data_IF_767279633653
#
_entry.id   IF_767279633653
#
_cell.length_a   1.000
_cell.length_b   1.000
_cell.length_c   1.000
_cell.angle_alpha   90.00
_cell.angle_beta   90.00
_cell.angle_gamma   90.00
#
_symmetry.space_group_name_H-M   'P 1'
#
loop_
_entity.id
_entity.type
_entity.pdbx_description
1 polymer ?
#
# COMPACT_ATOMS: atom_id res chain seq x y z
N UNK A 1 -32.53 -64.85 -59.35
CA UNK A 1 -31.57 -64.50 -57.86
C UNK A 1 -31.44 -62.95 -57.96
N UNK A 2 -31.81 -62.08 -57.48
CA UNK A 2 -30.99 -60.58 -56.88
C UNK A 2 -30.70 -61.07 -56.11
N UNK A 3 -29.65 -60.64 -55.30
CA UNK A 3 -29.02 -60.65 -53.98
C UNK A 3 -29.64 -59.13 -53.88
N UNK A 4 -29.59 -58.71 -52.14
CA UNK A 4 -29.71 -57.11 -51.61
C UNK A 4 -28.03 -57.22 -51.30
N UNK A 5 -27.60 -56.03 -52.01
CA UNK A 5 -25.90 -54.98 -51.35
C UNK A 5 -26.70 -53.87 -50.85
N UNK A 6 -27.77 -53.65 -49.94
CA UNK A 6 -27.75 -52.50 -49.60
C UNK A 6 -28.51 -52.47 -47.94
N UNK A 7 -26.99 -52.58 -47.03
CA UNK A 7 -27.67 -52.47 -45.73
C UNK A 7 -26.14 -52.62 -44.89
N UNK A 8 -24.99 -52.28 -45.44
CA UNK A 8 -23.58 -51.87 -44.72
C UNK A 8 -22.98 -50.77 -44.60
N UNK A 9 -23.58 -49.99 -45.94
CA UNK A 9 -23.05 -48.33 -45.23
C UNK A 9 -23.81 -47.43 -44.38
N UNK A 10 -25.16 -47.79 -44.23
CA UNK A 10 -25.69 -47.07 -43.16
C UNK A 10 -25.08 -47.43 -41.64
N UNK A 11 -24.44 -48.45 -41.42
CA UNK A 11 -23.74 -48.57 -40.06
C UNK A 11 -22.36 -47.99 -40.04
N UNK A 12 -21.58 -47.69 -40.91
CA UNK A 12 -20.24 -47.17 -41.16
C UNK A 12 -20.21 -45.69 -40.52
N UNK A 13 -21.61 -44.83 -41.30
CA UNK A 13 -21.73 -43.29 -41.20
C UNK A 13 -22.24 -42.94 -39.68
N UNK A 14 -22.78 -43.83 -39.33
CA UNK A 14 -22.98 -43.53 -38.02
C UNK A 14 -22.11 -43.64 -36.55
N UNK A 15 -21.39 -44.85 -37.25
CA UNK A 15 -19.68 -45.06 -36.08
C UNK A 15 -19.04 -43.58 -36.25
N UNK A 16 -18.99 -42.63 -37.25
CA UNK A 16 -17.90 -42.12 -37.59
C UNK A 16 -18.63 -40.60 -36.95
N UNK A 17 -20.03 -40.64 -36.47
CA UNK A 17 -20.58 -39.23 -35.41
C UNK A 17 -20.25 -39.41 -34.12
N UNK A 18 -19.96 -40.17 -33.68
CA UNK A 18 -19.69 -40.41 -32.25
C UNK A 18 -18.19 -39.66 -31.84
N UNK A 19 -17.50 -39.31 -32.69
CA UNK A 19 -15.78 -39.43 -31.70
C UNK A 19 -16.05 -37.66 -31.90
N UNK A 20 -17.08 -37.49 -31.96
CA UNK A 20 -16.42 -36.10 -31.70
C UNK A 20 -17.36 -34.72 -30.70
N UNK A 21 -17.92 -35.37 -29.94
CA UNK A 21 -18.00 -34.71 -28.35
C UNK A 21 -17.35 -34.62 -27.69
N UNK A 22 -16.10 -34.69 -27.39
CA UNK A 22 -15.31 -34.47 -26.30
C UNK A 22 -15.00 -32.59 -26.47
N UNK A 23 -16.11 -32.25 -25.59
CA UNK A 23 -16.50 -30.68 -25.43
C UNK A 23 -14.93 -31.01 -24.41
N UNK A 24 -14.19 -30.16 -24.79
CA UNK A 24 -13.36 -29.63 -23.95
C UNK A 24 -13.75 -29.16 -22.90
N UNK A 25 -13.84 -29.74 -21.42
CA UNK A 25 -14.01 -28.62 -20.65
C UNK A 25 -12.78 -27.68 -20.63
N UNK A 26 -13.24 -26.23 -20.73
CA UNK A 26 -12.04 -25.34 -20.26
C UNK A 26 -11.89 -25.68 -18.85
N UNK A 27 -10.57 -26.38 -18.85
CA UNK A 27 -10.00 -26.24 -17.24
C UNK A 27 -10.16 -24.69 -16.71
N UNK A 28 -11.13 -24.27 -15.99
CA UNK A 28 -10.35 -23.21 -15.64
C UNK A 28 -9.14 -23.34 -15.14
N UNK A 29 -8.43 -22.74 -15.43
CA UNK A 29 -6.43 -22.56 -14.86
C UNK A 29 -6.68 -21.43 -14.38
N UNK A 30 -6.80 -22.40 -12.84
CA UNK A 30 -6.57 -21.30 -11.31
C UNK A 30 -5.73 -20.86 -12.13
N UNK A 31 -4.74 -19.31 -11.45
CA UNK A 31 -3.59 -18.79 -11.48
C UNK A 31 -2.84 -19.64 -10.46
N UNK A 32 -1.60 -19.25 -10.70
CA UNK A 32 -0.42 -19.92 -9.71
C UNK A 32 0.03 -18.83 -9.21
N UNK A 33 1.16 -18.94 -8.46
CA UNK A 33 2.37 -17.89 -7.41
C UNK A 33 2.73 -17.36 -8.39
N UNK A 34 3.13 -17.76 -9.92
CA UNK A 34 4.07 -17.15 -10.89
C UNK A 34 3.32 -16.84 -12.29
N UNK A 35 1.94 -17.45 -12.31
CA UNK A 35 1.21 -17.02 -13.50
C UNK A 35 -0.49 -16.91 -13.19
N UNK A 36 -1.37 -15.49 -14.01
CA UNK A 36 -2.55 -15.40 -13.79
C UNK A 36 -2.36 -13.80 -13.73
N UNK A 37 -3.68 -13.39 -13.65
CA UNK A 37 -4.05 -12.12 -13.56
C UNK A 37 -5.03 -11.82 -11.87
N UNK A 38 -4.75 -10.71 -11.40
CA UNK A 38 -5.19 -10.33 -10.21
C UNK A 38 -5.11 -8.88 -10.25
N UNK A 39 -6.64 -8.93 -9.51
CA UNK A 39 -6.72 -7.47 -9.21
C UNK A 39 -6.31 -6.98 -7.56
N UNK A 40 -6.11 -5.53 -7.55
CA UNK A 40 -5.44 -5.71 -5.61
C UNK A 40 -5.92 -4.18 -5.67
N UNK A 41 -6.43 -3.77 -4.73
CA UNK A 41 -6.76 -2.44 -4.01
C UNK A 41 -5.74 -1.92 -3.22
N UNK A 42 -4.70 -0.89 -3.39
CA UNK A 42 -3.64 -0.32 -2.78
C UNK A 42 -4.07 1.26 -2.38
N UNK A 43 -3.91 1.63 -0.71
CA UNK A 43 -4.11 2.94 -0.08
C UNK A 43 -2.94 3.95 -0.98
N UNK A 44 -3.47 4.80 -1.66
CA UNK A 44 -2.57 6.32 -2.97
C UNK A 44 -1.26 6.29 -1.96
N UNK A 45 -1.28 6.17 -0.86
CA UNK A 45 0.17 6.79 -0.13
C UNK A 45 1.03 5.90 -0.13
N UNK A 46 0.85 4.42 -0.73
CA UNK A 46 1.70 3.21 -0.42
C UNK A 46 2.22 3.11 -2.16
N UNK A 47 1.45 4.00 -2.93
CA UNK A 47 1.53 3.93 -4.82
C UNK A 47 3.45 4.07 -4.54
N UNK A 48 4.03 4.86 -4.77
CA UNK A 48 5.72 4.92 -5.04
C UNK A 48 6.18 3.06 -4.70
N UNK A 49 6.36 2.71 -2.90
CA UNK A 49 6.49 1.67 -3.29
C UNK A 49 5.79 0.61 -3.49
N UNK A 50 4.41 0.01 -3.84
CA UNK A 50 4.03 -0.97 -4.34
C UNK A 50 4.15 -1.30 -5.69
N UNK A 51 3.92 0.25 -6.41
CA UNK A 51 4.59 -0.18 -7.86
C UNK A 51 5.80 -0.54 -8.18
N UNK A 52 6.52 -0.29 -7.41
CA UNK A 52 7.95 -0.86 -7.23
C UNK A 52 8.08 -2.56 -7.39
N UNK A 53 7.50 -2.69 -6.11
CA UNK A 53 6.87 -3.95 -5.63
C UNK A 53 6.57 -5.14 -7.05
N UNK A 54 5.36 -4.60 -7.67
CA UNK A 54 4.84 -4.98 -8.72
C UNK A 54 5.75 -5.15 -9.73
N UNK A 55 6.19 -3.89 -9.95
CA UNK A 55 7.36 -4.03 -11.34
C UNK A 55 8.35 -4.99 -11.51
N UNK A 56 8.59 -5.27 -10.17
CA UNK A 56 10.33 -6.15 -9.69
C UNK A 56 9.79 -7.70 -10.00
N UNK A 57 8.70 -7.68 -9.24
CA UNK A 57 8.06 -8.94 -9.23
C UNK A 57 7.52 -9.74 -10.26
N UNK A 58 6.31 -8.82 -11.62
CA UNK A 58 6.63 -9.28 -12.62
C UNK A 58 7.44 -9.44 -13.77
N UNK A 59 8.78 -8.69 -13.53
CA UNK A 59 9.90 -8.86 -14.20
C UNK A 59 10.49 -10.30 -14.17
N UNK A 60 10.35 -11.02 -13.00
CA UNK A 60 10.54 -12.18 -12.11
C UNK A 60 9.68 -13.13 -12.45
N UNK A 61 8.47 -12.93 -12.96
CA UNK A 61 7.50 -13.93 -13.81
C UNK A 61 6.46 -12.87 -14.64
N UNK A 62 6.80 -13.60 -15.87
CA UNK A 62 6.53 -12.51 -16.74
C UNK A 62 5.10 -12.85 -17.40
N UNK A 63 4.25 -14.48 -16.83
CA UNK A 63 2.86 -14.68 -17.04
C UNK A 63 2.02 -14.17 -15.61
N UNK A 64 2.79 -13.18 -14.74
CA UNK A 64 2.17 -12.73 -13.71
C UNK A 64 1.73 -11.06 -13.84
N UNK A 65 0.26 -11.49 -13.42
CA UNK A 65 -0.32 -9.75 -14.12
C UNK A 65 -1.23 -9.17 -12.73
N UNK A 66 -0.46 -8.45 -12.14
CA UNK A 66 -0.91 -7.86 -10.74
C UNK A 66 -1.45 -6.61 -11.51
N UNK A 67 -2.42 -6.59 -11.35
CA UNK A 67 -3.42 -4.59 -11.73
C UNK A 67 -3.90 -4.16 -10.67
N UNK A 68 -2.90 -3.46 -10.27
CA UNK A 68 -3.51 -2.15 -8.51
C UNK A 68 -4.08 -1.14 -9.30
N UNK A 69 -5.01 -1.37 -8.11
CA UNK A 69 -6.04 0.30 -8.19
C UNK A 69 -5.58 0.95 -7.06
N UNK A 70 -4.52 2.48 -7.03
CA UNK A 70 -4.57 3.04 -6.50
C UNK A 70 -5.64 3.84 -5.52
N UNK A 71 -6.27 4.39 -4.80
CA UNK A 71 -6.77 4.61 -4.20
C UNK A 71 -7.33 5.27 -2.84
N UNK A 72 -8.29 5.96 -1.78
CA UNK A 72 -8.12 6.08 -0.28
C UNK A 72 -8.54 4.82 0.15
N UNK A 73 -7.59 4.76 1.71
CA UNK A 73 -7.96 3.44 2.27
C UNK A 73 -9.08 3.13 2.71
N UNK A 74 -10.24 3.99 2.90
CA UNK A 74 -11.58 3.22 2.85
C UNK A 74 -11.83 3.21 2.15
N UNK A 75 -11.76 3.27 0.49
CA UNK A 75 -12.26 2.40 -0.58
C UNK A 75 -11.37 1.20 -0.69
N UNK A 76 -10.42 0.87 -0.60
CA UNK A 76 -9.80 -0.18 -0.43
C UNK A 76 -9.96 -1.20 0.51
N UNK A 77 -10.58 -0.94 1.58
CA UNK A 77 -11.01 -1.51 2.74
C UNK A 77 -12.48 -2.03 2.11
N UNK A 78 -13.53 -1.41 1.26
CA UNK A 78 -15.00 -1.47 0.81
C UNK A 78 -14.39 -2.54 -0.22
N UNK A 79 -13.11 -2.47 -0.72
CA UNK A 79 -13.15 -3.71 -1.53
C UNK A 79 -12.71 -5.06 -1.44
N UNK A 80 -12.63 -5.48 0.06
CA UNK A 80 -12.95 -6.89 0.70
C UNK A 80 -14.52 -7.45 0.15
N UNK A 81 -15.41 -6.29 0.16
CA UNK A 81 -16.58 -6.74 -0.41
C UNK A 81 -16.94 -7.48 -1.81
N UNK A 82 -15.86 -6.93 -2.34
CA UNK A 82 -15.32 -7.14 -4.19
C UNK A 82 -15.23 -8.24 -4.36
N UNK A 83 -15.73 -9.28 -4.70
CA UNK A 83 -15.41 -10.16 -5.46
C UNK A 83 -13.98 -10.45 -6.98
N UNK A 84 -14.10 -9.36 -7.40
CA UNK A 84 -13.19 -9.45 -8.38
C UNK A 84 -11.66 -8.30 -7.74
N UNK A 85 -11.89 -7.92 -6.42
CA UNK A 85 -10.76 -7.53 -5.82
C UNK A 85 -10.03 -8.59 -4.91
N UNK A 86 -8.82 -9.39 -5.44
CA UNK A 86 -8.12 -10.52 -4.35
C UNK A 86 -7.32 -10.40 -3.09
N UNK A 87 -6.67 -8.82 -3.32
CA UNK A 87 -6.23 -8.44 -2.33
C UNK A 87 -5.88 -6.61 -2.18
N UNK A 88 -5.67 -6.13 -0.33
CA UNK A 88 -5.92 -5.10 -0.65
C UNK A 88 -4.32 -4.74 0.54
N UNK A 89 -4.14 -3.87 0.18
CA UNK A 89 -2.69 -2.84 0.92
C UNK A 89 -2.92 -1.76 1.64
N UNK A 90 -3.23 -1.99 2.62
CA UNK A 90 -3.68 -0.09 3.77
C UNK A 90 -2.47 -0.25 5.04
N UNK A 91 -2.76 0.73 5.69
CA UNK A 91 -2.36 1.02 6.62
C UNK A 91 -3.41 0.96 7.70
N UNK A 92 -4.47 -0.23 7.50
CA UNK A 92 -5.09 -0.97 8.60
C UNK A 92 -5.02 -2.31 8.28
N UNK A 93 -5.05 -3.20 9.43
CA UNK A 93 -5.06 -4.22 9.48
C UNK A 93 -6.43 -5.06 9.93
N UNK A 94 -6.93 -6.06 10.27
CA UNK A 94 -8.52 -6.53 10.83
C UNK A 94 -7.62 -6.71 11.94
N UNK A 95 -9.08 -6.56 13.03
CA UNK A 95 -9.06 -6.53 13.87
C UNK A 95 -9.64 -8.44 14.18
N UNK A 96 -9.36 -9.35 15.60
CA UNK A 96 -9.67 -10.42 15.57
C UNK A 96 -11.03 -10.40 15.26
N UNK A 97 -12.25 -9.88 15.45
CA UNK A 97 -13.48 -10.21 15.68
C UNK A 97 -13.82 -9.80 13.75
N UNK A 98 -13.46 -8.31 12.89
CA UNK A 98 -13.50 -8.46 11.84
C UNK A 98 -12.90 -9.40 10.44
N UNK A 99 -11.78 -10.72 11.27
CA UNK A 99 -11.51 -11.65 10.76
C UNK A 99 -12.25 -12.51 10.80
N UNK A 100 -13.11 -12.83 12.25
CA UNK A 100 -13.80 -13.94 12.00
C UNK A 100 -15.31 -13.90 11.15
N UNK A 101 -15.61 -12.60 10.80
CA UNK A 101 -16.69 -12.23 10.20
C UNK A 101 -16.34 -12.12 8.98
N UNK A 102 -15.28 -11.96 8.35
CA UNK A 102 -14.92 -12.45 6.94
C UNK A 102 -14.98 -13.57 7.05
N UNK A 103 -14.22 -14.51 7.67
CA UNK A 103 -14.22 -16.02 7.84
C UNK A 103 -15.52 -16.74 7.88
N UNK A 104 -16.65 -16.40 8.51
CA UNK A 104 -18.01 -16.58 8.07
C UNK A 104 -18.21 -16.44 6.98
N UNK A 105 -18.12 -14.77 6.43
CA UNK A 105 -18.94 -14.86 5.33
C UNK A 105 -18.21 -14.94 3.86
N UNK A 106 -16.96 -15.52 4.04
CA UNK A 106 -16.09 -16.48 2.36
C UNK A 106 -16.01 -17.80 2.64
N UNK A 107 -16.16 -17.97 4.05
CA UNK A 107 -16.10 -19.49 4.00
C UNK A 107 -14.62 -20.21 4.69
N UNK A 108 -13.42 -19.27 4.23
CA UNK A 108 -12.15 -19.30 5.12
C UNK A 108 -11.77 -18.20 5.36
N UNK A 109 -10.75 -18.36 6.25
CA UNK A 109 -10.00 -17.51 6.99
C UNK A 109 -9.62 -16.23 6.29
N UNK A 110 -9.42 -15.39 5.98
CA UNK A 110 -8.33 -14.09 5.87
C UNK A 110 -7.45 -14.71 6.33
N UNK A 111 -6.03 -14.00 5.26
CA UNK A 111 -4.30 -13.77 5.61
C UNK A 111 -4.15 -12.77 5.61
N UNK A 112 -3.92 -11.76 6.57
CA UNK A 112 -3.32 -10.60 6.66
C UNK A 112 -2.44 -10.50 8.05
N UNK A 113 -0.83 -9.57 7.46
CA UNK A 113 -0.01 -9.60 7.96
C UNK A 113 0.99 -7.97 8.10
N UNK A 114 1.52 -8.04 8.88
CA UNK A 114 2.33 -6.46 8.69
C UNK A 114 3.82 -6.89 7.50
N UNK A 115 4.03 -5.98 6.77
CA UNK A 115 4.56 -6.15 5.91
C UNK A 115 5.83 -5.07 6.09
N UNK A 116 5.74 -4.17 6.25
CA UNK A 116 6.36 -2.94 6.32
C UNK A 116 5.75 -1.88 7.63
N UNK A 117 6.85 -0.77 7.93
CA UNK A 117 6.40 -0.06 8.41
C UNK A 117 6.89 1.44 7.92
N UNK A 118 5.82 2.33 7.93
CA UNK A 118 6.03 3.25 7.23
C UNK A 118 5.78 4.81 8.61
N UNK A 119 6.49 5.63 7.79
CA UNK A 119 6.30 7.50 8.66
C UNK A 119 5.71 8.22 7.79
N UNK A 120 4.83 8.54 8.30
CA UNK A 120 3.99 10.36 8.10
C UNK A 120 4.80 11.22 7.92
N UNK A 121 5.03 11.62 7.07
CA UNK A 121 5.95 12.71 6.83
C UNK A 121 5.50 13.82 6.95
N UNK A 122 6.58 14.89 7.79
CA UNK A 122 5.46 16.57 7.80
C UNK A 122 6.74 17.23 6.75
N UNK A 123 5.55 17.45 5.71
CA UNK A 123 6.65 18.37 5.37
C UNK A 123 7.03 20.08 4.94
N UNK A 124 7.58 20.36 4.37
CA UNK A 124 7.93 22.10 4.21
C UNK A 124 8.24 22.83 3.35
N UNK A 125 8.43 23.35 2.71
CA UNK A 125 9.18 24.25 1.77
C UNK A 125 10.42 24.52 1.82
N UNK A 126 11.63 24.04 1.35
CA UNK A 126 12.45 24.12 1.30
C UNK A 126 13.21 25.61 1.88
N UNK A 127 12.54 26.36 1.49
CA UNK A 127 12.95 28.02 2.09
C UNK A 127 11.94 28.26 3.43
N UNK A 128 11.29 27.48 3.84
CA UNK A 128 10.10 27.95 4.93
C UNK A 128 11.43 27.95 6.22
N UNK A 129 10.78 28.91 6.85
CA UNK A 129 11.64 29.43 7.83
C UNK A 129 11.37 28.40 8.99
N UNK A 130 10.69 28.08 9.43
CA UNK A 130 10.44 26.55 10.61
C UNK A 130 9.84 25.39 9.79
N UNK A 131 10.30 24.45 10.41
CA UNK A 131 11.15 23.31 9.49
C UNK A 131 10.94 21.95 11.28
N UNK A 132 10.97 22.64 12.05
CA UNK A 132 10.70 21.79 13.61
C UNK A 132 9.43 22.12 14.31
N UNK A 133 9.26 21.07 14.82
CA UNK A 133 7.38 20.84 15.39
C UNK A 133 7.15 20.01 16.59
N UNK A 134 7.05 20.55 17.52
CA UNK A 134 6.01 19.79 18.81
C UNK A 134 4.97 18.88 18.15
N UNK A 135 4.62 17.95 19.11
CA UNK A 135 3.61 17.18 18.65
C UNK A 135 1.76 18.40 19.09
N UNK A 136 2.10 18.50 19.91
CA UNK A 136 1.51 20.06 20.30
C UNK A 136 1.35 21.40 19.37
N UNK A 137 2.59 21.47 19.01
CA UNK A 137 2.22 22.61 17.75
C UNK A 137 1.66 22.05 16.35
N UNK A 138 2.06 21.11 15.58
CA UNK A 138 1.51 20.53 14.87
C UNK A 138 -0.51 20.07 15.00
N UNK A 139 -0.48 19.58 16.28
CA UNK A 139 -2.04 19.76 16.43
C UNK A 139 -2.75 20.77 16.92
N UNK A 140 -2.25 21.93 16.81
CA UNK A 140 -3.14 23.20 16.65
C UNK A 140 -2.99 23.80 15.40
N UNK A 141 -1.99 23.37 14.52
CA UNK A 141 -1.98 23.37 13.25
C UNK A 141 -3.08 23.15 12.68
N UNK A 142 -3.26 22.08 12.65
CA UNK A 142 -4.52 21.47 12.14
C UNK A 142 -5.94 21.20 13.25
N UNK A 143 -6.00 21.87 13.86
CA UNK A 143 -6.92 22.46 14.74
C UNK A 143 -7.46 24.17 14.90
N UNK A 144 -6.45 24.60 14.84
CA UNK A 144 -6.80 26.35 14.54
C UNK A 144 -7.15 26.70 13.79
N UNK A 145 -8.21 27.45 13.69
CA UNK A 145 -9.04 27.94 12.36
C UNK A 145 -8.13 29.38 12.38
N UNK A 146 -7.36 30.17 13.32
CA UNK A 146 -6.83 31.34 12.81
C UNK A 146 -5.01 31.58 12.42
N UNK A 147 -4.76 30.20 12.44
CA UNK A 147 -3.89 29.82 12.12
C UNK A 147 -3.33 30.24 10.53
N UNK A 148 -2.62 30.90 10.18
CA UNK A 148 -2.09 31.79 9.12
C UNK A 148 -1.51 30.84 8.05
N UNK A 149 -0.93 29.76 9.08
CA UNK A 149 0.02 28.89 7.86
C UNK A 149 -1.53 27.56 7.46
N UNK A 150 -1.05 27.79 5.99
CA UNK A 150 -1.67 26.65 5.58
C UNK A 150 -1.41 25.27 5.48
N UNK A 151 -2.44 24.45 6.00
CA UNK A 151 -1.83 22.76 6.15
C UNK A 151 -2.31 21.71 5.13
N UNK A 152 -1.66 21.25 4.61
CA UNK A 152 -2.52 20.00 3.38
C UNK A 152 -2.11 18.55 3.67
N UNK A 153 -3.45 18.06 3.07
CA UNK A 153 -3.32 16.71 3.77
C UNK A 153 -4.12 15.86 2.02
N UNK A 154 -3.50 14.46 1.74
CA UNK A 154 -3.75 13.50 0.70
C UNK A 154 -5.22 13.21 0.66
N UNK A 155 -5.99 14.32 0.24
CA UNK A 155 -7.67 13.39 0.03
C UNK A 155 -8.52 14.17 1.08
N UNK A 156 -9.81 14.53 0.79
CA UNK A 156 -10.82 14.92 1.69
C UNK A 156 -11.67 13.75 2.60
N UNK A 157 -11.07 12.84 2.36
CA UNK A 157 -12.10 11.69 2.71
C UNK A 157 -10.64 10.49 3.13
N UNK A 158 -10.80 9.90 4.69
CA UNK A 158 -10.22 8.74 4.75
C UNK A 158 -9.38 7.61 4.29
N UNK A 159 -8.15 8.93 3.71
CA UNK A 159 -6.94 8.19 3.12
C UNK A 159 -6.02 7.81 4.56
N UNK A 160 -5.34 6.71 4.96
CA UNK A 160 -4.42 6.43 5.69
C UNK A 160 -3.94 7.64 6.52
N UNK A 161 -3.21 8.48 5.74
CA UNK A 161 -2.91 10.01 6.24
C UNK A 161 -3.84 10.50 7.39
N UNK A 162 -4.66 10.79 6.58
CA UNK A 162 -5.63 11.50 7.16
C UNK A 162 -6.35 10.67 8.48
N UNK A 163 -6.51 9.90 8.31
CA UNK A 163 -7.02 8.66 9.38
C UNK A 163 -6.08 8.90 10.64
N UNK A 164 -4.17 8.39 10.10
CA UNK A 164 -3.83 8.51 10.98
C UNK A 164 -3.65 10.09 12.02
N UNK A 165 -3.48 10.98 11.03
CA UNK A 165 -3.62 12.65 11.79
C UNK A 165 -4.91 12.22 12.82
N UNK A 166 -6.02 12.45 12.26
CA UNK A 166 -7.20 12.08 13.28
C UNK A 166 -7.16 11.29 14.43
N UNK A 167 -7.01 9.86 14.42
CA UNK A 167 -6.98 9.15 15.34
C UNK A 167 -5.69 8.66 16.08
N UNK A 168 -4.75 9.18 15.72
CA UNK A 168 -3.59 9.03 16.63
C UNK A 168 -2.97 10.06 16.71
N UNK A 169 -2.98 11.40 15.96
CA UNK A 169 -2.18 13.07 16.55
C UNK A 169 -3.39 13.32 17.23
N UNK A 170 -4.68 13.72 16.71
CA UNK A 170 -5.37 14.68 17.15
C UNK A 170 -6.71 13.95 18.33
N UNK A 171 -6.10 12.69 18.33
CA UNK A 171 -7.03 11.81 19.15
C UNK A 171 -8.69 12.10 18.99
N UNK A 172 -9.16 11.85 17.67
CA UNK A 172 -10.59 12.09 17.41
C UNK A 172 -11.10 13.62 17.59
N UNK A 173 -10.05 14.19 17.78
CA UNK A 173 -10.52 16.01 17.27
C UNK A 173 -10.29 16.22 15.92
N UNK A 174 -11.12 17.25 15.58
CA UNK A 174 -12.05 17.26 13.76
C UNK A 174 -10.72 18.13 13.75
N UNK A 175 -10.21 18.20 12.31
CA UNK A 175 -9.95 19.19 11.43
C UNK A 175 -10.47 20.73 11.80
N UNK A 176 -9.90 21.73 11.24
CA UNK A 176 -10.11 22.93 11.51
C UNK A 176 -9.91 23.61 9.75
N UNK A 177 -11.16 24.48 9.37
CA UNK A 177 -11.02 25.01 7.88
C UNK A 177 -9.78 25.54 7.40
N UNK A 178 -8.74 25.45 7.59
CA UNK A 178 -7.65 25.92 7.68
C UNK A 178 -6.97 24.84 6.82
N UNK A 179 -7.45 23.26 7.15
CA UNK A 179 -6.76 22.43 6.36
C UNK A 179 -7.18 21.84 5.09
N UNK A 180 -7.10 22.09 4.27
CA UNK A 180 -6.70 21.79 2.88
C UNK A 180 -6.76 20.30 2.64
N UNK A 181 -7.17 19.76 1.42
CA UNK A 181 -6.82 18.40 0.30
C UNK A 181 -6.29 18.66 -0.84
N UNK A 182 -5.25 17.90 -0.86
CA UNK A 182 -4.80 17.65 -2.40
C UNK A 182 -5.83 16.66 -2.90
N UNK A 183 -5.75 16.44 -4.21
CA UNK A 183 -6.32 15.08 -4.72
C UNK A 183 -5.75 13.72 -4.55
N UNK A 184 -4.01 13.86 -3.95
CA UNK A 184 -3.08 13.19 -3.84
C UNK A 184 -2.07 13.60 -2.94
N UNK A 185 -0.96 12.11 -2.47
CA UNK A 185 -0.01 13.12 -2.12
C UNK A 185 0.90 13.38 -2.73
N UNK A 186 1.01 13.02 -4.41
CA UNK A 186 1.87 14.43 -5.20
C UNK A 186 1.22 15.40 -5.19
N UNK A 187 0.11 15.73 -5.32
CA UNK A 187 -0.71 16.88 -4.36
C UNK A 187 -0.42 17.68 -3.40
N UNK A 188 -0.28 16.92 -2.64
CA UNK A 188 0.27 17.46 -1.21
C UNK A 188 1.80 18.02 -1.65
N UNK A 189 2.67 17.38 -2.21
CA UNK A 189 3.96 17.61 -2.27
C UNK A 189 4.07 18.65 -3.32
N UNK A 190 3.56 19.05 -4.61
CA UNK A 190 3.04 20.53 -5.19
C UNK A 190 3.05 21.21 -4.52
N UNK A 191 1.73 21.37 -3.86
CA UNK A 191 1.35 22.79 -3.12
C UNK A 191 2.29 23.32 -1.84
N UNK A 192 3.08 22.05 -1.48
CA UNK A 192 4.23 22.68 -0.91
C UNK A 192 5.52 23.35 -0.95
N UNK A 193 5.92 22.78 -2.36
CA UNK A 193 7.08 23.38 -3.33
C UNK A 193 6.24 25.03 -3.81
N UNK A 194 5.32 25.15 -4.13
CA UNK A 194 4.75 26.37 -4.71
C UNK A 194 4.32 27.72 -3.34
N UNK A 195 4.35 26.87 -1.87
CA UNK A 195 3.48 27.72 -1.12
C UNK A 195 4.68 27.44 0.45
N UNK A 196 5.35 28.68 0.50
CA UNK A 196 6.74 28.91 1.74
C UNK A 196 6.15 28.86 3.16
N UNK A 197 4.93 29.33 3.21
CA UNK A 197 4.13 29.34 4.77
C UNK A 197 3.23 27.80 5.06
N UNK A 198 3.22 26.78 3.98
CA UNK A 198 2.46 26.06 4.28
C UNK A 198 3.14 25.06 4.53
N UNK A 199 2.38 23.64 5.76
CA UNK A 199 2.90 22.27 5.61
C UNK A 199 1.68 21.32 5.26
N UNK A 200 2.60 20.44 4.88
CA UNK A 200 2.10 18.82 4.52
C UNK A 200 2.19 18.02 4.68
N UNK A 201 1.35 16.85 4.75
CA UNK A 201 2.00 15.74 5.44
C UNK A 201 1.61 14.54 4.60
N UNK A 202 2.41 13.35 4.40
CA UNK A 202 2.68 12.41 3.34
C UNK A 202 3.36 10.92 3.76
N UNK A 203 3.18 10.13 3.41
CA UNK A 203 4.14 8.77 3.54
C UNK A 203 5.44 8.93 3.33
N UNK A 204 6.23 8.18 4.06
CA UNK A 204 8.04 8.14 3.82
C UNK A 204 7.87 7.45 2.34
N UNK A 205 7.14 6.84 1.29
CA UNK A 205 7.52 6.34 0.27
C UNK A 205 7.29 7.30 -0.88
N UNK A 206 6.51 8.42 -0.61
CA UNK A 206 7.08 9.81 -1.34
C UNK A 206 7.49 10.79 -1.68
N UNK A 207 8.35 10.75 -0.31
CA UNK A 207 9.73 11.97 -0.17
C UNK A 207 10.75 11.28 0.37
N UNK A 208 10.97 10.04 0.07
CA UNK A 208 12.62 9.08 0.70
C UNK A 208 13.27 9.11 0.08
N UNK A 209 13.06 8.42 -0.77
CA UNK A 209 13.86 7.66 -2.44
C UNK A 209 14.64 8.49 -3.08
N UNK A 210 15.74 8.37 -2.55
CA UNK A 210 17.24 9.43 -2.67
C UNK A 210 17.41 8.30 -3.97
N UNK A 211 17.05 7.55 -4.97
CA UNK A 211 17.17 6.90 -5.90
C UNK A 211 16.15 7.18 -7.22
N UNK A 212 15.26 7.34 -6.57
CA UNK A 212 13.92 8.04 -7.39
C UNK A 212 14.19 9.89 -8.15
N UNK A 213 14.59 9.56 -9.56
CA UNK A 213 15.48 10.83 -9.71
C UNK A 213 13.85 11.98 -9.98
N UNK A 214 12.39 11.50 -9.82
CA UNK A 214 11.50 12.63 -9.41
C UNK A 214 11.40 12.78 -8.02
N UNK A 215 11.91 12.03 -6.95
CA UNK A 215 11.79 12.47 -5.68
C UNK A 215 12.81 12.72 -4.96
N UNK A 216 14.51 12.91 -5.96
CA UNK A 216 15.49 14.00 -6.18
C UNK A 216 15.37 15.12 -6.18
N UNK A 217 14.26 15.05 -7.59
CA UNK A 217 14.20 16.73 -8.27
C UNK A 217 13.00 17.61 -7.47
N UNK A 218 12.24 16.83 -6.60
CA UNK A 218 11.46 17.25 -5.25
C UNK A 218 11.84 17.94 -4.19
N UNK A 219 12.71 17.24 -3.46
CA UNK A 219 13.87 17.48 -2.35
C UNK A 219 14.41 18.27 -2.65
N UNK A 220 14.90 18.98 -3.30
CA UNK A 220 15.34 20.78 -3.79
C UNK A 220 14.21 21.53 -3.45
N UNK A 221 12.84 21.38 -3.25
CA UNK A 221 11.94 22.48 -3.12
C UNK A 221 10.92 22.19 -1.67
N UNK A 222 11.05 21.41 -1.26
CA UNK A 222 10.91 20.49 -0.16
C UNK A 222 11.74 20.03 0.82
N UNK A 223 11.45 19.89 2.20
CA UNK A 223 12.13 19.46 3.34
C UNK A 223 11.07 19.03 3.96
N UNK A 224 11.53 17.84 4.53
CA UNK A 224 11.31 16.95 6.17
C UNK A 224 11.44 17.36 7.48
N UNK A 225 10.28 17.96 7.70
CA UNK A 225 10.73 18.49 9.04
C UNK A 225 10.90 17.60 10.37
N UNK A 226 11.39 18.42 11.11
CA UNK A 226 12.31 17.64 12.66
C UNK A 226 11.09 17.59 13.69
N UNK A 227 10.53 16.37 13.82
CA UNK A 227 9.44 16.08 14.96
C UNK A 227 9.83 15.65 16.08
N UNK A 228 9.02 16.23 16.87
CA UNK A 228 9.65 16.51 18.71
C UNK A 228 9.18 14.75 18.99
N UNK A 229 10.59 13.99 19.68
CA UNK A 229 10.80 12.82 20.22
C UNK A 229 10.46 12.76 21.50
N UNK A 230 8.84 12.51 22.10
CA UNK A 230 8.48 12.38 23.23
C UNK A 230 9.04 11.79 24.52
N UNK A 231 9.65 10.46 23.97
CA UNK A 231 10.62 9.88 24.92
C UNK A 231 11.83 9.84 24.60
N UNK A 232 12.84 10.21 24.38
CA UNK A 232 14.19 10.86 24.07
C UNK A 232 14.71 11.76 24.99
N UNK A 233 13.84 12.68 25.52
CA UNK A 233 14.13 13.86 26.74
C UNK A 233 13.77 14.89 26.02
N UNK A 234 13.69 15.94 26.82
CA UNK A 234 13.60 17.17 26.49
C UNK A 234 14.45 18.14 25.34
N UNK A 235 13.85 18.64 24.11
CA UNK A 235 14.22 19.43 23.24
C UNK A 235 15.22 18.45 22.11
N UNK A 236 14.87 16.79 22.08
CA UNK A 236 14.82 16.21 20.87
C UNK A 236 14.26 16.08 19.95
N UNK A 237 15.16 16.20 19.08
CA UNK A 237 13.46 16.22 17.76
C UNK A 237 14.33 15.30 16.61
N UNK A 238 13.69 14.61 15.95
CA UNK A 238 13.96 13.90 15.10
C UNK A 238 13.24 13.74 13.77
N UNK A 239 14.26 13.39 12.62
CA UNK A 239 13.67 13.20 11.01
C UNK A 239 13.15 11.94 11.02
N UNK A 240 12.20 11.89 10.03
CA UNK A 240 11.62 9.91 9.98
C UNK A 240 13.27 9.33 9.07
N UNK A 241 13.67 8.15 9.67
CA UNK A 241 14.33 7.75 9.21
C UNK A 241 13.88 6.27 9.62
N UNK A 242 14.85 5.45 8.51
CA UNK A 242 14.43 3.85 9.32
C UNK A 242 15.38 3.45 11.02
N UNK A 243 16.22 4.04 10.75
CA UNK A 243 17.09 4.53 12.11
C UNK A 243 16.07 5.29 13.36
N UNK A 244 15.58 6.56 13.23
CA UNK A 244 14.62 6.95 14.44
C UNK A 244 13.13 6.13 14.33
N UNK A 245 12.94 5.30 13.74
CA UNK A 245 11.23 4.55 13.17
C UNK A 245 12.00 3.42 14.17
N UNK A 246 13.01 2.54 14.22
CA UNK A 246 13.16 1.63 14.83
C UNK A 246 13.47 1.67 16.42
N UNK A 247 14.12 2.98 16.63
CA UNK A 247 14.18 3.46 17.76
C UNK A 247 13.35 3.95 18.48
N UNK A 248 12.08 4.23 17.95
CA UNK A 248 10.93 4.75 18.48
C UNK A 248 11.19 6.67 18.90
N UNK A 249 12.14 6.96 17.92
CA UNK A 249 12.44 8.10 18.33
C UNK A 249 11.51 8.86 17.45
N UNK A 250 10.69 8.56 15.99
CA UNK A 250 9.95 9.60 15.19
C UNK A 250 8.61 8.94 15.65
N UNK A 251 7.70 9.63 16.15
CA UNK A 251 6.42 9.30 16.86
C UNK A 251 5.55 9.28 15.86
N UNK A 252 5.11 9.49 14.59
CA UNK A 252 4.58 9.37 13.75
C UNK A 252 4.40 8.38 12.65
N UNK A 253 4.53 6.96 13.37
CA UNK A 253 4.89 5.70 12.57
C UNK A 253 3.36 4.53 12.37
N UNK A 254 3.07 4.67 11.31
CA UNK A 254 2.19 3.27 11.20
C UNK A 254 2.60 2.03 10.16
N UNK A 255 1.70 0.86 10.38
CA UNK A 255 2.18 0.00 9.67
C UNK A 255 1.41 -0.24 8.07
N UNK A 256 2.27 -1.26 7.68
CA UNK A 256 1.60 -1.59 6.27
C UNK A 256 0.89 -2.75 6.36
N UNK A 257 -0.26 -2.93 5.77
CA UNK A 257 -0.60 -4.71 5.61
C UNK A 257 -0.99 -4.63 4.62
N UNK A 258 -0.92 -6.17 4.53
CA UNK A 258 -1.63 -7.23 3.15
C UNK A 258 -2.62 -7.56 4.15
N UNK A 259 -4.14 -7.93 2.96
CA UNK A 259 -4.89 -8.50 3.47
C UNK A 259 -5.76 -8.82 2.38
N UNK A 260 -5.12 -10.78 2.43
CA UNK A 260 -5.57 -11.58 0.97
C UNK A 260 -6.81 -12.23 1.31
N UNK A 261 -7.67 -12.21 -0.24
CA UNK A 261 -8.80 -13.30 -0.27
C UNK A 261 -8.77 -13.93 -1.27
N UNK A 262 -8.07 -15.37 -0.75
CA UNK A 262 -7.34 -16.66 -1.53
C UNK A 262 -7.53 -17.50 -0.10
N UNK A 263 -8.31 -18.76 -0.98
CA UNK A 263 -8.39 -19.94 -0.11
C UNK A 263 -7.30 -21.12 -1.15
N UNK A 264 -6.61 -20.89 -1.84
CA UNK A 264 -5.52 -21.60 -2.83
C UNK A 264 -4.39 -20.82 -2.54
N UNK A 265 -3.24 -21.82 -3.23
CA UNK A 265 -2.14 -20.82 -3.29
C UNK A 265 -1.80 -20.44 -5.09
N UNK A 266 -2.79 -19.15 -4.79
CA UNK A 266 -2.58 -18.41 -6.24
C UNK A 266 -1.43 -17.15 -6.67
N UNK A 267 -1.99 -16.27 -7.34
CA UNK A 267 -1.29 -15.37 -7.83
C UNK A 267 -1.03 -14.66 -6.80
N UNK A 268 -2.31 -14.30 -5.50
CA UNK A 268 -1.78 -13.36 -4.19
C UNK A 268 -1.12 -13.72 -3.46
N UNK A 269 -1.28 -15.26 -3.20
CA UNK A 269 -0.31 -15.90 -2.33
C UNK A 269 1.63 -15.58 -2.82
N UNK A 270 1.56 -16.05 -3.94
CA UNK A 270 3.05 -15.49 -4.61
C UNK A 270 3.24 -14.54 -4.61
N UNK A 271 2.95 -13.09 -4.57
CA UNK A 271 3.17 -12.05 -4.47
C UNK A 271 2.97 -11.72 -2.93
N UNK A 272 1.86 -11.86 -1.84
CA UNK A 272 2.49 -11.63 -0.34
C UNK A 272 3.69 -12.38 -0.13
N UNK A 273 3.87 -13.69 -0.70
CA UNK A 273 5.78 -14.31 -0.27
C UNK A 273 6.49 -13.32 -0.75
N UNK A 274 6.37 -13.00 -2.09
CA UNK A 274 7.44 -11.95 -2.47
C UNK A 274 7.53 -10.54 -1.38
N UNK A 275 6.57 -10.11 -0.97
CA UNK A 275 6.85 -9.07 -0.49
C UNK A 275 6.73 -9.06 1.19
N UNK A 276 7.20 -10.29 1.87
CA UNK A 276 7.56 -10.25 3.36
C UNK A 276 8.73 -11.95 2.77
N UNK A 277 9.05 -11.82 2.07
CA UNK A 277 10.63 -12.29 1.82
C UNK A 277 11.69 -11.75 1.42
N UNK A 278 12.76 -11.98 1.59
CA UNK A 278 14.04 -10.77 1.29
C UNK A 278 14.31 -10.05 0.01
N UNK A 279 13.14 -10.00 -1.12
CA UNK A 279 13.24 -9.25 -2.19
C UNK A 279 12.87 -8.26 -2.09
N UNK A 280 11.09 -8.69 -1.52
CA UNK A 280 10.60 -7.52 -1.01
C UNK A 280 10.86 -6.96 -0.29
N UNK A 281 10.94 -7.06 0.85
CA UNK A 281 11.38 -6.49 2.06
C UNK A 281 12.89 -5.64 1.81
N UNK A 282 13.72 -5.79 0.89
CA UNK A 282 14.74 -5.30 0.44
C UNK A 282 14.00 -4.15 -0.29
N UNK A 283 13.14 -3.63 -0.92
CA UNK A 283 12.30 -3.22 -2.03
C UNK A 283 11.68 -1.86 -0.66
N UNK A 284 10.91 -2.83 0.21
CA UNK A 284 10.80 -1.82 1.58
C UNK A 284 11.78 -1.01 2.10
N UNK A 285 12.94 -1.47 2.00
CA UNK A 285 13.97 -0.79 2.62
C UNK A 285 14.69 0.47 1.84
N UNK A 286 14.74 -0.06 0.69
CA UNK A 286 15.00 0.87 -0.18
C UNK A 286 13.87 2.47 -0.40
N UNK A 287 13.18 2.14 0.02
CA UNK A 287 12.13 3.08 -0.44
C UNK A 287 11.53 3.57 0.85
N UNK A 288 12.63 3.92 1.73
CA UNK A 288 12.63 4.35 3.02
C UNK A 288 11.64 3.82 4.17
N UNK A 289 11.11 2.84 3.81
CA UNK A 289 9.94 2.07 4.95
C UNK A 289 11.16 0.94 5.67
N UNK A 290 10.52 0.54 7.29
CA UNK A 290 10.93 -0.20 7.69
C UNK A 290 10.41 -1.15 7.66
N UNK A 291 10.99 -2.56 6.89
CA UNK A 291 10.68 -4.25 6.47
C UNK A 291 10.20 -4.33 7.69
N UNK A 292 8.91 -4.94 7.75
CA UNK A 292 8.03 -5.56 9.26
C UNK A 292 8.92 -6.91 8.86
N UNK A 293 9.54 -7.73 8.34
CA UNK A 293 9.59 -9.18 8.39
C UNK A 293 11.10 -9.69 8.30
N UNK A 294 11.86 -8.83 7.90
CA UNK A 294 13.06 -8.77 8.07
C UNK A 294 13.82 -8.19 9.72
N UNK A 295 14.66 -8.89 10.26
CA UNK A 295 15.59 -8.32 11.48
C UNK A 295 16.49 -7.84 11.15
N UNK A 296 16.74 -6.10 11.55
CA UNK A 296 18.05 -5.70 11.27
C UNK A 296 18.68 -5.38 12.60
N UNK A 297 20.03 -6.13 12.67
CA UNK A 297 20.80 -5.63 13.48
C UNK A 297 21.25 -4.37 13.38
N UNK A 298 21.11 -3.33 13.68
CA UNK A 298 21.98 -1.71 13.73
C UNK A 298 23.68 -2.68 14.28
N UNK A 299 24.14 -2.61 13.08
CA UNK A 299 25.73 -2.86 13.57
C UNK A 299 26.15 -1.32 13.94
N UNK A 300 26.14 -0.80 15.30
CA UNK A 300 27.35 0.21 15.70
C UNK A 300 28.45 0.43 15.29
N UNK A 301 28.98 1.82 13.97
CA UNK A 301 30.28 1.87 13.55
C UNK A 301 30.73 2.54 15.19
N UNK A 302 31.67 1.34 16.18
CA UNK A 302 32.53 2.08 16.54
C UNK A 302 33.62 2.91 15.57
N UNK A 303 33.44 4.30 15.91
CA UNK A 303 34.10 4.90 15.18
C UNK A 303 34.61 5.96 16.40
#
# INVERSE_FOLDING_TARGET
>A
MKGSFISYGWLYFAVMFFCFSCKHKESTKYDSTSQGTIHISVDESFKPVISEEIKVYQSSYPDAHIIASYKPEADCLRDLQNDSVRMIITAQGLTDQQGKDLEKAWGFRPNWEIVAYDAVNVIVNSNAKDSVFTIKKLQNLLTDSTSKTSVVVDGNKATSTVRYLLDSLLKGRIFSTNVKSADSSKGVINYIANNIDAVGFVGSSWVGNEEDPEQVAESKKIKQALIECKSCGAGYFAKPSQETILKGQYPMVRPLYYIIKENHTGLGTGFVNFLTLERGQLIFRRSYLVPGQMDFELRGSDY
#
